data_IF_631838107095
#
_entry.id   IF_631838107095
#
_cell.length_a   1.000
_cell.length_b   1.000
_cell.length_c   1.000
_cell.angle_alpha   90.00
_cell.angle_beta   90.00
_cell.angle_gamma   90.00
#
_symmetry.space_group_name_H-M   'P 1'
#
loop_
_entity.id
_entity.type
_entity.pdbx_description
1 polymer ?
#
# COMPACT_ATOMS: atom_id res chain seq x y z
N UNK A 1 51.16 53.85 -24.95
CA UNK A 1 50.60 53.78 -25.30
C UNK A 1 49.91 52.74 -25.86
N UNK A 2 49.73 51.33 -25.72
CA UNK A 2 49.83 50.35 -26.52
C UNK A 2 48.24 50.22 -26.93
N UNK A 3 47.64 50.03 -27.98
CA UNK A 3 46.75 49.26 -28.02
C UNK A 3 46.05 48.15 -27.69
N UNK A 4 45.01 48.14 -26.99
CA UNK A 4 45.20 46.63 -26.11
C UNK A 4 44.17 45.93 -27.33
N UNK A 5 44.50 44.87 -27.68
CA UNK A 5 43.86 43.34 -28.18
C UNK A 5 42.55 43.20 -27.99
N UNK A 6 41.46 43.33 -28.78
CA UNK A 6 40.48 43.10 -28.43
C UNK A 6 40.16 40.99 -28.11
N UNK A 7 40.07 41.19 -27.19
CA UNK A 7 39.87 39.52 -26.71
C UNK A 7 38.45 39.00 -27.26
N UNK A 8 38.78 38.45 -28.55
CA UNK A 8 37.75 37.71 -29.25
C UNK A 8 37.24 36.55 -27.75
N UNK A 9 35.80 36.72 -27.58
CA UNK A 9 34.86 35.89 -27.34
C UNK A 9 34.79 34.58 -28.21
N UNK A 10 35.47 33.47 -27.87
CA UNK A 10 35.14 32.44 -28.55
C UNK A 10 33.86 32.41 -28.72
N UNK A 11 33.04 32.25 -30.07
CA UNK A 11 31.65 32.01 -30.59
C UNK A 11 31.30 31.01 -29.60
N UNK A 12 30.09 31.35 -28.77
CA UNK A 12 29.11 30.05 -28.00
C UNK A 12 28.66 29.58 -28.99
N UNK A 13 29.05 28.06 -29.10
CA UNK A 13 28.13 27.41 -30.35
C UNK A 13 27.00 27.47 -30.44
N UNK A 14 26.30 27.57 -30.98
CA UNK A 14 24.54 27.39 -31.10
C UNK A 14 23.97 25.89 -30.67
N UNK A 15 24.68 25.31 -30.49
CA UNK A 15 24.57 23.79 -30.50
C UNK A 15 24.36 23.63 -28.32
N UNK A 16 24.73 24.62 -27.81
CA UNK A 16 24.42 24.62 -26.32
C UNK A 16 23.05 24.96 -25.90
N UNK A 17 22.44 25.96 -26.64
CA UNK A 17 21.14 26.77 -26.22
C UNK A 17 20.12 26.10 -26.56
N UNK A 18 19.69 24.84 -27.30
CA UNK A 18 18.63 24.30 -28.27
C UNK A 18 18.25 22.97 -27.83
N UNK A 19 19.12 22.34 -26.74
CA UNK A 19 18.74 21.27 -26.04
C UNK A 19 18.01 20.85 -25.02
N UNK A 20 16.87 22.12 -25.08
CA UNK A 20 15.90 22.50 -23.55
C UNK A 20 14.37 21.65 -23.64
N UNK A 21 15.06 20.16 -23.45
CA UNK A 21 14.52 18.80 -22.52
C UNK A 21 12.80 18.57 -23.41
N UNK A 22 12.36 18.90 -24.26
CA UNK A 22 10.88 18.39 -25.22
C UNK A 22 11.60 17.35 -26.36
N UNK A 23 10.47 16.00 -26.53
CA UNK A 23 10.40 15.31 -27.26
C UNK A 23 10.54 16.21 -28.76
N UNK A 24 11.02 15.37 -29.72
CA UNK A 24 10.59 15.98 -30.98
C UNK A 24 9.19 15.34 -32.33
N UNK A 25 8.57 15.89 -32.58
CA UNK A 25 7.57 14.94 -33.16
C UNK A 25 7.80 15.18 -34.87
N UNK A 26 7.89 13.95 -35.31
CA UNK A 26 8.26 13.77 -37.03
C UNK A 26 6.93 13.30 -37.24
N UNK A 27 6.38 13.68 -38.27
CA UNK A 27 5.53 13.33 -38.99
C UNK A 27 5.67 12.89 -40.35
N UNK A 28 4.95 11.60 -40.73
CA UNK A 28 5.39 10.92 -41.96
C UNK A 28 3.99 11.25 -42.73
N UNK A 29 4.31 11.51 -43.85
CA UNK A 29 3.16 12.04 -44.97
C UNK A 29 3.02 10.88 -45.79
N UNK A 30 4.52 9.29 -46.23
CA UNK A 30 3.97 8.23 -46.67
C UNK A 30 4.72 7.28 -45.25
N UNK A 31 4.91 6.01 -46.14
CA UNK A 31 4.79 4.63 -45.37
C UNK A 31 6.43 4.70 -44.54
N UNK A 32 6.54 3.85 -43.38
CA UNK A 32 7.81 4.78 -42.48
C UNK A 32 9.14 3.54 -43.42
N UNK A 33 8.44 2.48 -44.41
CA UNK A 33 9.32 1.84 -44.96
C UNK A 33 10.18 2.50 -45.66
N UNK A 34 9.36 3.61 -46.30
CA UNK A 34 10.71 4.36 -47.47
C UNK A 34 11.24 5.29 -47.44
N UNK A 35 11.28 5.70 -45.09
CA UNK A 35 12.65 6.51 -44.96
C UNK A 35 13.84 5.95 -45.15
N UNK A 36 14.59 7.01 -45.19
CA UNK A 36 16.12 6.86 -45.17
C UNK A 36 16.87 6.64 -44.18
N UNK A 37 17.56 5.26 -43.51
CA UNK A 37 17.91 5.06 -42.65
C UNK A 37 18.78 6.53 -42.27
N UNK A 38 18.68 6.98 -41.02
CA UNK A 38 20.07 7.55 -40.64
C UNK A 38 21.26 6.71 -40.29
N UNK A 39 22.37 7.99 -40.62
CA UNK A 39 23.55 7.45 -40.75
C UNK A 39 24.59 7.03 -39.54
N UNK A 40 23.51 7.89 -38.29
CA UNK A 40 24.71 8.40 -37.44
C UNK A 40 23.70 7.56 -35.76
N UNK A 41 24.19 7.35 -34.96
CA UNK A 41 23.43 6.80 -33.42
C UNK A 41 22.74 8.02 -32.98
N UNK A 42 21.61 7.72 -33.15
CA UNK A 42 20.34 8.09 -33.05
C UNK A 42 20.56 9.19 -31.37
N UNK A 43 21.77 8.47 -30.48
CA UNK A 43 21.47 9.09 -29.29
C UNK A 43 23.10 9.99 -28.91
N UNK A 44 23.77 9.63 -29.26
CA UNK A 44 25.56 10.13 -29.61
C UNK A 44 25.73 10.28 -30.66
N UNK A 45 25.40 10.33 -31.86
CA UNK A 45 25.64 10.86 -33.06
C UNK A 45 26.63 10.41 -33.56
N UNK A 46 27.24 8.98 -33.00
CA UNK A 46 28.40 8.09 -33.46
C UNK A 46 27.87 7.68 -34.78
N UNK A 47 28.81 7.56 -36.10
CA UNK A 47 28.89 6.95 -37.28
C UNK A 47 28.83 5.60 -37.61
N UNK A 48 29.25 4.76 -36.33
CA UNK A 48 29.51 3.29 -36.64
C UNK A 48 28.89 2.89 -36.35
N UNK A 49 27.22 3.16 -35.52
CA UNK A 49 26.01 2.24 -35.17
C UNK A 49 25.98 1.24 -35.84
N UNK A 50 25.69 0.26 -35.12
CA UNK A 50 24.42 -0.79 -35.80
C UNK A 50 22.94 -0.52 -36.12
N UNK A 51 22.05 -0.73 -37.20
CA UNK A 51 20.85 -0.58 -37.54
C UNK A 51 20.10 -1.52 -36.44
N UNK A 52 19.41 -0.84 -35.72
CA UNK A 52 18.28 -1.72 -35.01
C UNK A 52 16.84 -1.49 -35.40
N UNK A 53 16.51 -2.13 -35.43
CA UNK A 53 14.94 -2.25 -36.04
C UNK A 53 13.79 -1.71 -34.85
N UNK A 54 12.76 -0.58 -34.94
CA UNK A 54 11.87 -0.16 -34.04
C UNK A 54 10.71 -0.41 -34.92
N UNK A 55 9.90 -1.44 -34.34
CA UNK A 55 8.68 -1.90 -35.16
C UNK A 55 7.54 -0.81 -34.25
N UNK A 56 6.53 -0.74 -35.50
CA UNK A 56 5.17 -0.02 -35.23
C UNK A 56 4.42 -1.19 -34.04
N UNK A 57 3.71 -0.34 -32.82
CA UNK A 57 2.48 -1.09 -31.95
C UNK A 57 1.48 -1.92 -32.62
N UNK A 58 1.52 -3.71 -32.71
CA UNK A 58 0.58 -4.09 -33.29
C UNK A 58 -0.58 -3.81 -32.86
N UNK A 59 -1.76 -2.71 -33.60
CA UNK A 59 -2.59 -2.86 -33.51
C UNK A 59 -3.43 -1.67 -34.89
N UNK A 60 -2.42 -0.77 -35.29
CA UNK A 60 -2.64 -0.33 -36.39
C UNK A 60 -3.48 -1.37 -37.65
N UNK A 61 -4.59 -1.29 -38.19
CA UNK A 61 -5.11 -1.98 -39.74
C UNK A 61 -4.03 -1.68 -41.02
N UNK A 62 -3.31 -1.01 -41.04
CA UNK A 62 -2.24 -1.07 -42.07
C UNK A 62 -1.06 -2.05 -41.29
N UNK A 63 -0.29 -2.50 -42.38
CA UNK A 63 0.99 -3.62 -42.31
C UNK A 63 2.00 -2.93 -40.85
N UNK A 64 2.07 -3.25 -40.14
CA UNK A 64 3.45 -3.30 -39.05
C UNK A 64 4.44 -2.51 -39.61
N UNK A 65 4.42 -1.69 -39.75
CA UNK A 65 5.48 0.13 -39.98
C UNK A 65 6.46 -0.50 -39.39
N UNK A 66 7.76 -0.72 -39.81
CA UNK A 66 9.10 -0.54 -39.23
C UNK A 66 9.79 0.48 -39.60
N UNK A 67 10.42 0.83 -38.44
CA UNK A 67 11.81 1.89 -39.32
C UNK A 67 13.01 1.51 -38.65
N UNK A 68 14.28 1.29 -39.07
CA UNK A 68 15.38 1.12 -38.74
C UNK A 68 16.00 2.66 -38.44
N UNK A 69 16.46 2.20 -37.07
CA UNK A 69 17.25 3.38 -36.25
C UNK A 69 18.52 2.87 -35.79
N UNK A 70 20.12 3.45 -36.91
CA UNK A 70 20.93 3.39 -35.79
C UNK A 70 21.23 3.00 -34.88
N UNK A 71 21.92 2.67 -33.88
CA UNK A 71 22.29 2.72 -32.15
C UNK A 71 23.28 2.00 -32.31
N UNK A 72 24.27 2.66 -31.36
CA UNK A 72 25.82 2.04 -30.89
C UNK A 72 25.28 1.20 -29.80
N UNK A 73 26.19 0.04 -29.51
CA UNK A 73 26.06 -0.92 -28.97
C UNK A 73 26.03 -0.53 -27.07
N UNK A 74 26.40 0.29 -26.79
CA UNK A 74 26.21 1.38 -25.49
C UNK A 74 25.06 1.72 -25.57
N UNK A 75 24.55 2.20 -26.34
CA UNK A 75 22.90 3.33 -26.61
C UNK A 75 21.94 2.06 -26.39
N UNK A 76 22.36 0.44 -27.25
CA UNK A 76 21.66 -0.62 -26.98
C UNK A 76 21.39 -1.27 -25.72
N UNK A 77 22.56 -1.54 -25.25
CA UNK A 77 22.74 -1.85 -24.01
C UNK A 77 21.78 -0.93 -22.99
N UNK A 78 22.18 0.84 -23.09
CA UNK A 78 21.20 1.38 -22.32
C UNK A 78 19.96 1.25 -22.36
N UNK A 79 18.99 1.18 -23.51
CA UNK A 79 17.81 0.85 -23.86
C UNK A 79 17.47 -0.58 -23.01
N UNK A 80 17.88 -1.36 -22.87
CA UNK A 80 17.48 -2.79 -22.72
C UNK A 80 18.07 -3.08 -21.03
N UNK A 81 18.78 -2.45 -20.39
CA UNK A 81 19.12 -2.39 -19.31
C UNK A 81 18.02 -1.12 -18.78
N UNK A 82 17.69 0.38 -19.07
CA UNK A 82 16.57 1.02 -18.43
C UNK A 82 15.38 0.49 -18.01
N UNK A 83 14.79 -0.50 -19.28
CA UNK A 83 13.66 -1.15 -18.83
C UNK A 83 13.24 -2.01 -17.53
N UNK A 84 14.01 -3.27 -18.09
CA UNK A 84 14.74 -4.03 -16.83
C UNK A 84 15.05 -3.17 -15.34
N UNK A 85 16.04 -2.12 -15.20
CA UNK A 85 16.23 -1.51 -14.38
C UNK A 85 15.20 -1.18 -13.30
N UNK A 86 14.03 -0.16 -14.21
CA UNK A 86 12.99 0.54 -13.84
C UNK A 86 12.18 -0.15 -13.07
N UNK A 87 11.91 -1.55 -13.91
CA UNK A 87 10.79 -3.04 -13.69
C UNK A 87 11.52 -3.20 -12.44
N UNK A 88 13.06 -3.75 -12.11
CA UNK A 88 13.45 -3.84 -10.62
C UNK A 88 13.35 -3.21 -10.05
N UNK A 89 13.40 -1.71 -9.85
CA UNK A 89 13.78 -0.36 -8.74
C UNK A 89 12.25 -0.40 -8.05
N UNK A 90 10.99 -0.46 -8.98
CA UNK A 90 9.69 -0.46 -8.78
C UNK A 90 9.19 -1.60 -8.17
N UNK A 91 9.73 -2.81 -8.47
CA UNK A 91 9.46 -4.41 -7.92
C UNK A 91 10.18 -4.39 -6.57
N UNK A 92 11.07 -3.96 -6.06
CA UNK A 92 12.16 -4.00 -5.36
C UNK A 92 11.31 -2.76 -4.12
N UNK A 93 10.81 -1.70 -4.72
CA UNK A 93 10.69 -0.60 -3.93
C UNK A 93 9.00 -0.95 -2.93
N UNK A 94 8.52 -1.86 -3.92
CA UNK A 94 7.01 -2.66 -3.51
C UNK A 94 7.31 -3.66 -2.79
N UNK A 95 8.59 -4.37 -2.57
CA UNK A 95 8.73 -5.61 -1.74
C UNK A 95 8.92 -4.94 -0.35
N UNK A 96 9.89 -3.97 -0.36
CA UNK A 96 10.40 -2.85 0.93
C UNK A 96 9.52 -2.63 1.78
N UNK A 97 8.85 -1.61 1.05
CA UNK A 97 7.34 -1.27 1.29
C UNK A 97 6.11 -2.23 2.10
N UNK A 98 6.18 -3.17 1.09
CA UNK A 98 4.95 -4.27 1.88
C UNK A 98 5.80 -5.07 2.90
N UNK A 99 7.08 -5.59 3.42
CA UNK A 99 7.89 -6.04 4.15
C UNK A 99 7.78 -5.16 5.44
N UNK A 100 8.16 -3.68 5.15
CA UNK A 100 8.36 -2.00 6.04
C UNK A 100 6.38 -2.55 6.94
N UNK A 101 5.52 -2.63 5.73
CA UNK A 101 4.46 -2.50 6.06
C UNK A 101 3.75 -3.27 7.03
N UNK A 102 4.43 -4.48 6.68
CA UNK A 102 3.78 -6.09 7.65
C UNK A 102 4.68 -6.42 9.17
N UNK A 103 5.91 -5.48 9.02
CA UNK A 103 7.41 -5.98 9.68
C UNK A 103 7.12 -5.81 10.97
N UNK A 104 7.06 -3.96 10.80
CA UNK A 104 7.20 -2.53 11.61
C UNK A 104 6.44 -2.83 12.53
N UNK A 105 5.19 -3.26 12.36
CA UNK A 105 3.92 -2.79 13.94
C UNK A 105 4.23 -4.20 14.77
N UNK A 106 5.18 -5.37 14.65
CA UNK A 106 5.18 -6.23 15.14
C UNK A 106 7.17 -5.75 15.86
N UNK A 107 7.52 -5.63 15.08
CA UNK A 107 8.90 -5.20 15.61
C UNK A 107 8.58 -4.18 17.26
N UNK A 108 8.18 -2.96 16.47
CA UNK A 108 8.05 -2.53 17.79
C UNK A 108 6.75 -3.04 19.00
N UNK A 109 6.02 -3.64 19.09
CA UNK A 109 5.44 -4.16 20.01
C UNK A 109 6.26 -4.96 20.59
N UNK A 110 7.41 -6.10 19.84
CA UNK A 110 8.54 -6.31 20.51
C UNK A 110 9.34 -5.54 21.51
N UNK A 111 9.82 -4.45 20.86
CA UNK A 111 10.72 -3.70 21.48
C UNK A 111 9.89 -3.14 23.12
N UNK A 112 8.75 -2.75 23.07
CA UNK A 112 7.70 -1.75 23.67
C UNK A 112 7.74 -3.03 25.06
N UNK A 113 7.91 -4.60 24.98
CA UNK A 113 7.93 -5.49 26.03
C UNK A 113 9.14 -5.53 26.64
N UNK A 114 10.36 -5.08 26.08
CA UNK A 114 11.83 -4.92 26.42
C UNK A 114 12.18 -3.82 27.50
N UNK A 115 11.58 -3.14 27.84
CA UNK A 115 12.06 -2.27 29.04
C UNK A 115 12.84 -1.26 28.49
N UNK A 116 13.28 -1.08 27.36
CA UNK A 116 14.21 0.18 26.99
C UNK A 116 13.72 0.56 25.99
N UNK A 117 14.13 2.02 26.82
CA UNK A 117 13.70 3.28 26.12
C UNK A 117 12.18 3.71 25.73
N UNK A 118 11.53 4.94 26.67
CA UNK A 118 10.58 5.81 26.49
C UNK A 118 11.09 6.63 25.41
N UNK A 119 10.65 6.80 24.22
CA UNK A 119 10.59 7.22 22.90
C UNK A 119 9.70 7.98 22.69
N UNK A 120 9.22 9.41 23.20
CA UNK A 120 8.93 10.52 22.96
C UNK A 120 9.31 10.64 21.65
N UNK A 121 10.47 10.61 21.37
CA UNK A 121 11.50 10.59 19.78
C UNK A 121 10.95 10.03 18.99
N UNK A 122 10.34 8.66 19.32
CA UNK A 122 10.07 7.47 18.17
C UNK A 122 8.63 7.51 17.76
N UNK A 123 7.78 8.45 18.51
CA UNK A 123 6.29 9.12 18.06
C UNK A 123 6.86 9.89 17.04
N UNK A 124 7.65 10.64 16.94
CA UNK A 124 7.82 11.65 15.63
C UNK A 124 8.53 11.04 14.83
N UNK A 125 9.68 10.10 14.61
CA UNK A 125 10.25 9.05 13.70
C UNK A 125 9.22 7.90 13.67
N UNK A 126 8.22 7.97 14.28
CA UNK A 126 7.66 6.89 13.54
C UNK A 126 6.73 6.99 12.39
N UNK A 127 6.40 8.28 12.96
CA UNK A 127 5.32 9.33 11.59
C UNK A 127 5.69 9.28 10.72
N UNK A 128 7.00 10.10 10.52
CA UNK A 128 7.56 10.34 9.30
C UNK A 128 9.22 9.69 9.09
N UNK A 129 9.65 9.17 9.98
CA UNK A 129 10.91 8.11 9.74
C UNK A 129 10.53 6.60 8.32
N UNK A 130 9.26 6.42 8.53
CA UNK A 130 8.60 5.60 7.75
C UNK A 130 8.52 5.80 6.42
N UNK A 131 8.45 7.24 6.02
CA UNK A 131 8.20 7.94 4.92
C UNK A 131 9.70 8.56 4.21
N UNK A 132 10.23 8.75 4.97
CA UNK A 132 11.35 9.54 4.83
C UNK A 132 12.92 8.22 4.19
N UNK A 133 12.89 6.69 5.05
CA UNK A 133 14.07 6.03 4.83
C UNK A 133 13.98 5.20 3.45
N UNK A 134 12.73 4.94 2.65
CA UNK A 134 12.74 4.16 2.00
C UNK A 134 13.30 5.33 0.54
N UNK A 135 12.65 6.42 0.89
CA UNK A 135 12.72 7.63 -0.07
C UNK A 135 13.66 7.77 -0.93
N UNK A 136 14.96 8.07 0.81
CA UNK A 136 16.01 7.89 0.50
C UNK A 136 16.94 7.09 -0.11
N UNK A 137 16.61 6.11 0.55
CA UNK A 137 17.19 4.50 -0.22
C UNK A 137 16.86 4.35 -1.97
N UNK A 138 16.17 4.75 -2.20
CA UNK A 138 15.71 4.70 -4.01
C UNK A 138 16.41 5.70 -4.29
N UNK A 139 16.57 6.86 -3.36
CA UNK A 139 17.46 8.00 -4.06
C UNK A 139 18.93 7.93 -4.29
N UNK A 140 19.66 7.33 -3.12
CA UNK A 140 20.97 6.67 -3.18
C UNK A 140 20.85 5.93 -3.99
N UNK A 141 20.09 4.49 -4.32
CA UNK A 141 20.62 3.97 -5.22
C UNK A 141 20.71 4.04 -6.97
N UNK A 142 19.55 5.21 -7.52
CA UNK A 142 19.15 5.77 -8.62
C UNK A 142 20.67 6.58 -8.91
N UNK A 143 21.18 7.46 -7.79
CA UNK A 143 22.90 8.06 -7.57
C UNK A 143 24.12 7.46 -8.04
N UNK A 144 23.73 6.38 -7.28
CA UNK A 144 24.97 5.13 -7.31
C UNK A 144 25.16 4.62 -8.38
N UNK A 145 23.76 4.06 -9.24
CA UNK A 145 23.62 3.34 -10.51
C UNK A 145 24.41 4.53 -11.24
N UNK A 146 23.47 5.73 -11.86
CA UNK A 146 24.47 6.83 -12.71
C UNK A 146 26.10 6.96 -12.26
N UNK A 147 26.05 7.18 -11.11
CA UNK A 147 27.92 7.28 -10.80
C UNK A 147 28.45 6.13 -11.50
N UNK A 148 28.06 4.85 -11.45
CA UNK A 148 29.04 3.89 -11.50
C UNK A 148 29.19 3.13 -13.06
N UNK A 149 28.00 4.22 -13.87
CA UNK A 149 27.99 3.91 -14.80
C UNK A 149 28.73 4.74 -15.54
N UNK A 150 28.62 6.18 -15.21
CA UNK A 150 29.61 7.31 -15.71
C UNK A 150 30.73 7.41 -15.59
N UNK A 151 31.59 6.16 -14.27
CA UNK A 151 32.95 5.45 -15.14
C UNK A 151 33.27 4.65 -15.47
N UNK A 152 31.98 3.87 -15.58
CA UNK A 152 32.24 2.72 -16.92
C UNK A 152 32.69 3.22 -18.34
N UNK A 153 31.94 4.15 -18.86
CA UNK A 153 31.92 4.26 -20.50
C UNK A 153 32.90 5.75 -20.33
N UNK A 154 33.88 5.88 -19.36
CA UNK A 154 34.92 7.03 -19.46
C UNK A 154 34.44 8.29 -20.46
N UNK A 155 33.72 8.44 -20.66
CA UNK A 155 32.78 9.68 -21.13
C UNK A 155 31.39 10.48 -20.24
N UNK A 156 31.18 11.20 -19.76
CA UNK A 156 29.49 11.37 -19.66
C UNK A 156 28.78 11.05 -20.19
N UNK A 157 27.47 10.41 -20.10
CA UNK A 157 26.54 10.31 -20.96
C UNK A 157 26.12 11.14 -21.69
N UNK A 158 25.85 11.88 -22.41
CA UNK A 158 25.21 12.94 -23.04
C UNK A 158 23.77 13.17 -22.44
N UNK A 159 23.35 14.33 -21.96
CA UNK A 159 21.96 14.68 -21.40
C UNK A 159 20.61 13.89 -21.57
N UNK A 160 20.69 13.53 -23.55
CA UNK A 160 19.76 12.74 -24.00
C UNK A 160 19.68 11.46 -23.55
N UNK A 161 20.89 11.06 -23.62
CA UNK A 161 21.47 9.19 -23.37
C UNK A 161 21.42 9.06 -21.64
N UNK A 162 21.44 9.95 -21.14
CA UNK A 162 21.36 9.93 -19.70
C UNK A 162 19.74 9.84 -19.23
N UNK A 163 18.95 10.72 -19.61
CA UNK A 163 17.78 10.80 -19.68
C UNK A 163 16.87 9.54 -19.98
N UNK A 164 16.98 9.38 -20.94
CA UNK A 164 16.04 7.94 -21.62
C UNK A 164 16.61 6.76 -20.83
N UNK A 165 17.25 6.95 -20.17
CA UNK A 165 18.46 5.56 -19.19
C UNK A 165 17.39 6.11 -17.78
N UNK A 166 17.49 7.01 -17.46
CA UNK A 166 16.56 7.67 -16.17
C UNK A 166 15.02 7.61 -15.94
N UNK A 167 14.44 7.34 -17.19
CA UNK A 167 12.77 7.75 -17.30
C UNK A 167 12.30 6.34 -18.01
N UNK A 168 13.00 5.26 -18.30
CA UNK A 168 13.04 4.60 -19.07
C UNK A 168 12.19 4.42 -20.60
N UNK A 169 12.68 5.91 -21.14
CA UNK A 169 11.79 5.80 -22.33
C UNK A 169 12.34 5.30 -24.10
N UNK A 170 11.73 5.11 -24.47
CA UNK A 170 12.07 4.89 -26.11
C UNK A 170 12.90 6.16 -26.56
N UNK A 171 14.33 6.03 -27.26
CA UNK A 171 14.75 6.58 -27.93
C UNK A 171 13.78 7.53 -29.34
N UNK A 172 12.79 6.37 -30.09
CA UNK A 172 12.06 6.80 -30.80
C UNK A 172 10.98 6.06 -30.21
N UNK A 173 9.67 6.51 -30.67
CA UNK A 173 8.49 5.97 -30.03
C UNK A 173 7.12 6.25 -31.47
N UNK A 174 6.34 4.92 -31.79
CA UNK A 174 5.01 5.52 -32.55
C UNK A 174 4.16 6.48 -31.44
N UNK A 175 3.75 7.15 -32.28
CA UNK A 175 2.70 8.43 -31.43
C UNK A 175 1.48 8.19 -32.31
N UNK A 176 0.84 6.86 -32.92
CA UNK A 176 -0.25 6.55 -33.51
C UNK A 176 0.31 5.99 -34.92
N UNK A 177 -0.31 6.19 -36.12
CA UNK A 177 0.20 5.40 -37.58
C UNK A 177 1.22 6.35 -38.28
N UNK A 178 1.29 7.94 -37.82
CA UNK A 178 1.50 8.64 -39.12
C UNK A 178 2.41 9.38 -38.18
N UNK A 179 3.48 9.21 -36.89
CA UNK A 179 3.82 10.44 -36.24
C UNK A 179 4.86 9.53 -35.22
N UNK A 180 6.29 10.20 -35.29
CA UNK A 180 7.26 9.64 -34.59
C UNK A 180 7.42 10.68 -33.23
N UNK A 181 7.79 10.15 -31.92
CA UNK A 181 8.61 10.56 -31.35
C UNK A 181 9.40 10.33 -30.80
N UNK A 182 10.96 11.41 -31.05
CA UNK A 182 11.99 11.69 -31.22
C UNK A 182 12.63 11.94 -29.91
N UNK A 183 13.30 11.24 -29.51
CA UNK A 183 13.99 11.92 -28.11
C UNK A 183 15.16 12.64 -28.70
N UNK A 184 15.85 12.73 -29.36
CA UNK A 184 16.92 13.48 -29.73
C UNK A 184 16.07 14.55 -30.86
N UNK A 185 16.71 15.63 -30.85
CA UNK A 185 16.42 16.91 -31.82
C UNK A 185 17.65 16.58 -33.51
N UNK A 186 18.47 16.01 -32.87
CA UNK A 186 19.55 15.96 -34.70
C UNK A 186 19.08 14.70 -34.77
N UNK A 187 18.81 13.64 -34.41
CA UNK A 187 18.02 12.47 -35.15
C UNK A 187 17.08 12.94 -35.61
N UNK A 188 16.23 13.62 -35.18
CA UNK A 188 14.70 14.29 -35.74
C UNK A 188 15.00 15.55 -37.22
N UNK A 189 15.80 15.79 -37.17
CA UNK A 189 16.67 17.22 -38.34
C UNK A 189 16.69 15.95 -39.31
N UNK A 190 17.71 15.20 -38.82
CA UNK A 190 18.46 13.97 -39.96
C UNK A 190 17.55 13.25 -40.68
N UNK A 191 16.14 12.76 -40.01
CA UNK A 191 14.93 11.81 -40.53
C UNK A 191 14.60 12.85 -41.92
N UNK A 192 14.61 13.79 -41.32
CA UNK A 192 13.80 14.66 -41.87
C UNK A 192 14.87 14.95 -43.46
N UNK A 193 15.49 15.44 -43.02
CA UNK A 193 17.38 15.34 -44.46
C UNK A 193 17.24 14.64 -44.82
N UNK A 194 17.00 13.38 -44.53
CA UNK A 194 17.51 12.18 -45.57
C UNK A 194 15.99 11.72 -46.27
N UNK A 195 14.99 12.19 -45.93
CA UNK A 195 13.79 11.59 -46.50
C UNK A 195 12.01 13.21 -46.71
N UNK A 196 13.25 14.30 -47.80
CA UNK A 196 12.15 15.35 -47.91
C UNK A 196 11.23 15.13 -48.49
N UNK A 197 10.05 15.51 -47.76
CA UNK A 197 8.94 15.62 -48.50
C UNK A 197 7.83 14.34 -47.64
N UNK A 198 8.86 13.33 -46.91
CA UNK A 198 7.90 12.43 -46.36
C UNK A 198 7.93 12.46 -45.00
N UNK A 199 8.95 13.51 -44.20
CA UNK A 199 9.05 13.76 -43.00
C UNK A 199 8.80 15.29 -42.73
N UNK A 200 8.03 15.79 -42.19
CA UNK A 200 8.30 16.93 -41.08
C UNK A 200 8.35 16.73 -40.01
N UNK A 201 8.94 18.01 -39.35
CA UNK A 201 9.19 18.38 -37.77
C UNK A 201 7.64 19.48 -37.36
N UNK A 202 6.76 18.83 -36.70
CA UNK A 202 5.65 19.63 -36.34
C UNK A 202 5.86 20.70 -35.04
N UNK A 203 6.29 19.85 -33.49
CA UNK A 203 6.39 20.38 -32.29
C UNK A 203 7.39 20.02 -31.87
N UNK A 204 7.90 20.82 -30.27
CA UNK A 204 8.19 19.90 -29.39
C UNK A 204 8.13 19.84 -28.09
N UNK A 205 7.22 18.93 -28.02
CA UNK A 205 6.23 18.82 -27.00
C UNK A 205 7.06 18.71 -25.40
N UNK A 206 6.91 20.02 -24.63
CA UNK A 206 7.24 19.76 -23.51
C UNK A 206 6.58 18.86 -22.40
N UNK A 207 7.31 17.90 -22.06
CA UNK A 207 6.31 16.94 -21.70
C UNK A 207 6.35 16.55 -20.22
N UNK A 208 5.20 16.30 -19.26
CA UNK A 208 5.23 16.34 -18.11
C UNK A 208 4.48 14.83 -18.21
N UNK A 209 4.43 14.01 -18.50
CA UNK A 209 3.89 12.63 -19.26
C UNK A 209 4.46 11.37 -18.37
N UNK A 210 5.76 11.88 -18.61
CA UNK A 210 6.47 10.55 -17.57
C UNK A 210 6.55 10.85 -16.32
N UNK A 211 6.91 12.00 -15.46
CA UNK A 211 6.48 12.80 -14.35
C UNK A 211 5.04 12.09 -13.83
N UNK A 212 3.98 12.86 -14.31
CA UNK A 212 2.77 11.58 -14.49
C UNK A 212 2.63 10.21 -14.12
N UNK A 213 3.31 9.50 -14.67
CA UNK A 213 3.34 8.18 -14.84
C UNK A 213 4.00 7.61 -13.21
N UNK A 214 5.15 8.51 -13.39
CA UNK A 214 5.64 8.24 -11.78
C UNK A 214 5.46 8.81 -10.76
N UNK A 215 4.86 9.76 -10.93
CA UNK A 215 3.30 10.53 -9.52
C UNK A 215 2.58 9.16 -9.50
N UNK A 216 2.14 8.75 -10.60
CA UNK A 216 1.00 8.17 -9.88
C UNK A 216 1.43 6.40 -9.93
N UNK A 217 2.37 5.99 -10.05
CA UNK A 217 2.73 4.93 -9.50
C UNK A 217 3.06 5.03 -8.19
N UNK A 218 3.91 6.51 -7.65
CA UNK A 218 4.72 6.10 -6.28
C UNK A 218 3.12 6.60 -5.48
N UNK A 219 2.23 6.93 -6.10
CA UNK A 219 0.61 7.45 -5.19
C UNK A 219 0.05 6.47 -5.42
N UNK A 220 0.07 5.36 -5.91
CA UNK A 220 -0.94 4.07 -5.67
C UNK A 220 0.35 3.60 -4.83
N UNK A 221 1.29 3.10 -4.99
CA UNK A 221 2.36 2.33 -3.62
C UNK A 221 1.49 2.66 -2.29
N UNK A 222 1.69 4.42 -2.49
CA UNK A 222 1.70 5.12 -0.66
C UNK A 222 0.65 4.52 -0.51
N UNK A 223 -0.79 4.82 -1.28
CA UNK A 223 -2.19 4.22 -0.95
C UNK A 223 -1.95 2.80 -0.20
N UNK A 224 -1.69 1.53 -1.34
CA UNK A 224 -1.68 0.49 -0.95
C UNK A 224 -0.58 0.03 0.16
N UNK A 225 0.23 0.69 1.00
CA UNK A 225 1.25 0.61 2.18
C UNK A 225 0.58 1.30 3.11
N UNK A 226 -0.49 2.22 2.69
CA UNK A 226 -1.39 2.72 3.68
C UNK A 226 -2.65 1.74 4.00
N UNK A 227 -3.31 1.26 2.97
CA UNK A 227 -4.35 0.71 3.38
C UNK A 227 -3.43 -0.87 3.65
N UNK A 228 -2.64 -1.47 3.53
CA UNK A 228 -1.80 -2.29 4.40
C UNK A 228 -1.61 -2.64 5.64
N UNK A 229 -0.79 -1.09 6.04
CA UNK A 229 -0.51 -0.72 7.13
C UNK A 229 -2.03 -0.56 8.16
N UNK A 230 -3.06 -0.12 7.23
CA UNK A 230 -4.10 0.11 8.66
C UNK A 230 -4.83 -1.53 8.89
N UNK A 231 -4.88 -2.59 7.71
CA UNK A 231 -5.40 -3.64 7.80
C UNK A 231 -4.61 -3.93 8.47
N UNK A 232 -3.44 -4.47 9.11
CA UNK A 232 -2.47 -5.07 9.78
C UNK A 232 -2.53 -4.17 11.36
N UNK A 233 -2.51 -2.90 11.59
CA UNK A 233 -3.24 -2.41 12.50
C UNK A 233 -4.58 -3.33 13.63
N UNK A 234 -5.46 -3.53 12.32
CA UNK A 234 -6.48 -3.88 12.65
C UNK A 234 -6.79 -5.23 13.15
N UNK A 235 -5.95 -5.94 12.44
CA UNK A 235 -5.48 -7.51 12.21
C UNK A 235 -4.69 -7.54 14.03
N UNK A 236 -4.07 -6.72 14.23
CA UNK A 236 -3.09 -7.08 15.43
C UNK A 236 -3.42 -6.84 16.49
N UNK A 237 -4.15 -5.32 16.51
CA UNK A 237 -5.11 -4.82 17.81
C UNK A 237 -6.75 -5.62 18.16
N UNK A 238 -6.63 -6.73 18.39
CA UNK A 238 -8.22 -7.09 18.68
C UNK A 238 -9.12 -6.70 19.71
N UNK A 239 -10.37 -6.37 19.25
CA UNK A 239 -10.89 -5.48 20.23
C UNK A 239 -11.18 -6.90 21.98
N UNK A 240 -11.15 -5.85 22.87
CA UNK A 240 -11.86 -6.57 24.21
C UNK A 240 -12.66 -5.56 24.95
N UNK A 241 -13.64 -5.82 24.84
CA UNK A 241 -14.58 -5.49 26.01
C UNK A 241 -14.67 -5.92 27.18
N UNK A 242 -14.62 -4.78 28.18
CA UNK A 242 -14.62 -5.31 29.27
C UNK A 242 -16.14 -4.65 30.60
N UNK A 243 -16.86 -5.76 30.71
CA UNK A 243 -18.10 -5.47 31.59
C UNK A 243 -17.65 -5.88 32.89
N UNK A 244 -18.18 -4.36 33.32
CA UNK A 244 -18.40 -4.33 35.41
C UNK A 244 -19.99 -4.86 34.79
N UNK A 245 -20.23 -5.50 35.74
CA UNK A 245 -21.31 -6.57 36.22
C UNK A 245 -21.53 -6.33 37.78
N UNK A 246 -20.74 -6.28 38.41
CA UNK A 246 -20.53 -5.56 40.03
C UNK A 246 -21.99 -4.35 40.39
N UNK A 247 -21.82 -4.32 41.02
CA UNK A 247 -22.43 -2.69 41.76
C UNK A 247 -22.05 -1.83 42.18
N UNK A 248 -20.61 -1.98 41.27
CA UNK A 248 -19.82 -0.64 42.12
C UNK A 248 -18.79 -0.31 40.95
N UNK A 249 -18.50 0.89 40.79
CA UNK A 249 -17.31 1.44 39.83
C UNK A 249 -16.44 0.38 39.65
N UNK A 250 -15.16 0.16 38.63
CA UNK A 250 -13.78 -0.83 38.37
C UNK A 250 -13.34 0.45 37.95
N UNK A 251 -12.21 0.10 38.10
CA UNK A 251 -10.58 0.68 37.47
C UNK A 251 -10.25 -0.95 37.33
N UNK A 252 -9.79 -0.50 35.56
CA UNK A 252 -8.94 -2.32 35.49
C UNK A 252 -7.90 -1.43 35.01
N UNK A 253 -6.50 -2.05 35.06
CA UNK A 253 -5.29 -2.03 35.26
C UNK A 253 -4.65 -2.78 33.77
N UNK A 254 -4.29 -2.66 32.86
CA UNK A 254 -4.05 -3.34 31.54
C UNK A 254 -2.40 -3.27 31.56
N UNK A 255 -1.52 -3.89 31.53
CA UNK A 255 -0.21 -4.19 31.13
C UNK A 255 0.55 -2.95 32.49
N UNK A 256 -0.24 -2.69 34.08
CA UNK A 256 0.77 -1.49 34.46
C UNK A 256 0.18 -0.07 34.28
N UNK A 257 -0.87 0.07 33.06
CA UNK A 257 -1.88 1.04 32.45
C UNK A 257 -2.75 1.05 32.95
N UNK A 258 -3.41 1.76 34.01
CA UNK A 258 -4.40 2.43 34.78
C UNK A 258 -5.91 3.37 33.37
N UNK A 259 -6.54 2.21 33.63
CA UNK A 259 -8.12 2.70 32.50
C UNK A 259 -9.06 3.55 33.26
N UNK A 260 -9.44 4.16 32.49
CA UNK A 260 -10.71 5.08 33.00
C UNK A 260 -11.63 4.08 34.00
N UNK A 261 -12.36 4.47 34.73
CA UNK A 261 -12.91 3.60 35.99
C UNK A 261 -14.61 3.03 34.94
N UNK A 262 -14.74 1.82 34.83
CA UNK A 262 -16.12 1.29 34.37
C UNK A 262 -17.00 1.77 35.36
N UNK A 263 -18.40 2.26 34.53
CA UNK A 263 -19.85 2.34 35.28
C UNK A 263 -20.41 0.82 35.27
N UNK A 264 -21.02 0.42 36.33
CA UNK A 264 -21.71 -0.80 36.34
C UNK A 264 -22.81 -0.81 35.31
N UNK A 265 -23.28 -1.57 34.56
CA UNK A 265 -23.90 -2.04 33.63
C UNK A 265 -24.19 -3.03 33.86
N UNK A 266 -25.81 -3.27 34.53
CA UNK A 266 -26.73 -5.02 34.66
C UNK A 266 -27.39 -4.50 33.58
N UNK A 267 -27.68 -3.62 32.68
CA UNK A 267 -28.58 -4.44 31.40
C UNK A 267 -28.24 -4.33 30.40
N UNK A 268 -28.55 -5.51 29.27
CA UNK A 268 -28.38 -5.33 27.99
C UNK A 268 -28.21 -4.30 27.26
N UNK A 269 -26.73 -3.73 27.16
CA UNK A 269 -26.72 -2.56 25.78
C UNK A 269 -25.90 -2.49 24.78
N UNK A 270 -25.91 -2.08 23.59
CA UNK A 270 -24.74 -2.79 22.65
C UNK A 270 -23.15 -1.99 22.96
N UNK A 271 -23.34 -0.91 24.19
CA UNK A 271 -22.53 -0.03 24.56
C UNK A 271 -21.98 0.01 26.12
N UNK A 272 -22.38 -1.03 26.54
CA UNK A 272 -22.45 -1.62 28.01
C UNK A 272 -21.07 -2.17 28.17
N UNK A 273 -19.95 -1.70 29.23
CA UNK A 273 -18.56 -1.77 29.38
C UNK A 273 -17.91 -0.78 28.85
N UNK A 274 -16.66 -0.73 28.90
CA UNK A 274 -15.65 -0.35 28.15
C UNK A 274 -15.03 -1.21 26.98
N UNK A 275 -14.85 -0.86 25.68
CA UNK A 275 -14.28 -1.27 24.27
C UNK A 275 -12.98 -1.11 24.40
N UNK A 276 -11.88 -1.73 24.21
CA UNK A 276 -10.40 -1.48 23.86
C UNK A 276 -9.69 -2.06 22.94
N UNK A 277 -9.10 -1.39 22.20
CA UNK A 277 -7.87 -1.97 21.36
C UNK A 277 -6.25 -2.43 21.93
N UNK A 278 -5.97 -3.03 22.15
CA UNK A 278 -5.45 -3.93 22.66
C UNK A 278 -4.04 -4.42 21.46
N UNK A 279 -2.51 -4.38 21.89
CA UNK A 279 -1.99 -5.19 20.85
C UNK A 279 -2.32 -6.77 21.47
N UNK A 280 -1.90 -7.45 20.40
CA UNK A 280 -2.19 -8.85 20.20
C UNK A 280 -1.07 -9.59 21.44
N UNK A 281 -1.38 -10.35 21.77
CA UNK A 281 -0.30 -11.42 22.76
C UNK A 281 -0.50 -11.63 24.07
N UNK A 282 0.47 -11.81 24.95
CA UNK A 282 0.09 -12.09 26.98
C UNK A 282 -0.04 -10.60 27.04
N UNK A 283 -0.90 -10.27 27.82
CA UNK A 283 -1.84 -9.09 28.39
C UNK A 283 -1.84 -9.56 30.16
N UNK A 284 -1.56 -8.68 31.05
CA UNK A 284 -1.94 -8.54 32.52
C UNK A 284 -3.03 -7.66 32.70
N UNK A 285 -4.19 -8.35 33.20
CA UNK A 285 -5.47 -7.72 33.56
C UNK A 285 -5.51 -7.41 34.96
N UNK A 286 -5.38 -6.61 35.79
CA UNK A 286 -6.07 -6.45 37.34
C UNK A 286 -6.70 -5.50 37.42
N UNK A 287 -7.86 -6.08 38.05
CA UNK A 287 -9.34 -5.14 38.42
C UNK A 287 -9.02 -4.67 40.13
N UNK A 288 -9.53 -3.19 40.13
CA UNK A 288 -9.30 -3.03 41.05
C UNK A 288 -10.68 -2.16 41.65
N UNK A 289 -10.90 -1.88 42.94
CA UNK A 289 -12.02 -1.03 43.80
C UNK A 289 -11.94 -0.12 44.55
N UNK A 290 -11.53 0.94 44.32
CA UNK A 290 -11.28 1.81 45.54
C UNK A 290 -9.96 1.49 46.14
N UNK A 291 -8.92 1.30 44.77
CA UNK A 291 -7.76 0.70 45.20
C UNK A 291 -7.63 -0.52 45.53
N UNK A 292 -8.02 -1.19 46.00
CA UNK A 292 -7.97 -3.08 46.30
C UNK A 292 -8.02 -3.64 44.93
N UNK A 293 -7.13 -4.79 45.10
CA UNK A 293 -6.86 -5.47 44.16
C UNK A 293 -8.61 -6.95 44.39
N UNK A 294 -9.22 -6.72 43.46
CA UNK A 294 -9.90 -7.80 43.08
C UNK A 294 -9.79 -9.24 42.52
N UNK A 295 -9.33 -9.30 41.58
CA UNK A 295 -8.90 -9.87 40.38
C UNK A 295 -7.10 -9.54 39.84
N UNK A 296 -6.59 -10.75 39.44
CA UNK A 296 -5.21 -10.34 38.54
C UNK A 296 -5.49 -11.20 37.38
N UNK A 297 -5.43 -11.73 36.32
CA UNK A 297 -5.20 -12.24 35.16
C UNK A 297 -4.71 -12.11 34.27
N UNK A 298 -3.76 -12.98 33.51
CA UNK A 298 -3.11 -13.20 32.63
C UNK A 298 -3.80 -13.97 31.58
N UNK A 299 -3.86 -13.37 30.14
CA UNK A 299 -4.50 -13.64 29.29
C UNK A 299 -3.66 -13.22 28.14
N UNK A 300 -4.23 -14.07 26.81
CA UNK A 300 -3.80 -13.83 25.43
C UNK A 300 -5.05 -13.66 24.37
N UNK A 301 -4.52 -12.59 24.16
CA UNK A 301 -5.20 -11.73 22.94
C UNK A 301 -4.70 -12.47 21.47
N UNK A 302 -6.05 -13.18 20.98
CA UNK A 302 -6.02 -13.49 19.47
C UNK A 302 -6.38 -12.31 18.65
N UNK A 303 -5.09 -12.07 17.19
CA UNK A 303 -4.94 -11.39 16.47
C UNK A 303 -6.23 -11.89 15.59
N UNK A 304 -7.29 -10.21 15.31
CA UNK A 304 -8.26 -10.91 14.33
C UNK A 304 -9.54 -10.77 14.97
N UNK A 305 -9.73 -11.73 16.28
CA UNK A 305 -10.40 -11.90 17.19
C UNK A 305 -11.08 -11.01 18.36
N UNK A 306 -12.32 -11.41 18.84
CA UNK A 306 -13.08 -10.29 19.62
C UNK A 306 -13.30 -10.83 21.02
N UNK A 307 -12.71 -9.99 22.26
CA UNK A 307 -12.60 -10.85 23.24
C UNK A 307 -13.75 -10.28 24.23
N UNK A 308 -14.15 -11.00 24.87
CA UNK A 308 -14.87 -10.48 26.01
C UNK A 308 -14.23 -10.90 27.66
N UNK A 309 -14.19 -9.71 28.89
CA UNK A 309 -14.00 -10.11 29.98
C UNK A 309 -14.95 -9.65 31.05
N UNK A 310 -15.44 -10.22 31.69
CA UNK A 310 -16.38 -9.64 32.41
C UNK A 310 -16.00 -10.00 34.11
N UNK A 311 -15.27 -9.41 35.21
CA UNK A 311 -14.91 -9.72 36.45
C UNK A 311 -16.56 -9.51 37.73
N UNK A 312 -15.92 -10.81 38.07
CA UNK A 312 -16.99 -10.51 39.01
C UNK A 312 -18.13 -11.09 38.59
N UNK A 313 -18.50 -11.59 37.63
CA UNK A 313 -19.49 -12.14 36.99
C UNK A 313 -20.50 -13.36 37.84
N UNK A 314 -20.04 -13.51 39.35
CA UNK A 314 -20.89 -14.86 39.70
C UNK A 314 -22.24 -14.87 39.51
N UNK A 315 -22.82 -13.75 39.16
CA UNK A 315 -24.16 -13.79 39.45
C UNK A 315 -24.93 -13.58 38.10
N UNK A 316 -24.23 -13.16 37.20
CA UNK A 316 -24.30 -13.09 35.88
C UNK A 316 -24.09 -14.57 34.91
N UNK A 317 -25.29 -14.73 34.26
CA UNK A 317 -25.00 -15.58 33.40
C UNK A 317 -24.78 -15.18 31.89
N UNK A 318 -23.83 -15.31 30.91
CA UNK A 318 -23.80 -15.09 29.88
C UNK A 318 -23.64 -16.32 28.89
N UNK A 319 -24.33 -15.69 27.72
CA UNK A 319 -24.66 -16.79 26.63
C UNK A 319 -24.51 -16.16 24.99
N UNK A 320 -24.03 -17.78 24.17
CA UNK A 320 -24.66 -17.09 22.77
C UNK A 320 -25.87 -17.50 22.27
N UNK A 321 -26.93 -16.66 21.74
CA UNK A 321 -27.90 -16.65 21.07
C UNK A 321 -28.12 -16.87 19.70
N UNK A 322 -28.26 -17.55 19.19
CA UNK A 322 -27.94 -17.93 17.67
C UNK A 322 -29.74 -17.88 16.75
N UNK A 323 -29.79 -17.46 15.80
CA UNK A 323 -30.80 -17.14 15.62
C UNK A 323 -30.89 -17.51 14.02
N UNK A 324 -31.49 -19.00 13.83
CA UNK A 324 -31.61 -18.94 11.98
C UNK A 324 -32.47 -17.97 11.47
N UNK A 325 -32.70 -17.47 10.16
CA UNK A 325 -33.51 -17.28 9.64
C UNK A 325 -34.04 -17.77 8.09
N UNK A 326 -34.59 -17.60 8.08
CA UNK A 326 -35.54 -18.46 6.90
C UNK A 326 -35.77 -19.81 6.44
N UNK A 327 -36.69 -20.38 6.17
CA UNK A 327 -37.51 -21.39 6.01
C UNK A 327 -37.77 -22.24 4.67
N UNK A 328 -36.36 -22.57 4.06
CA UNK A 328 -36.01 -23.88 3.29
C UNK A 328 -37.32 -24.91 2.93
N UNK A 329 -38.00 -24.84 2.07
CA UNK A 329 -38.67 -26.16 1.68
C UNK A 329 -37.92 -27.24 2.21
N UNK A 330 -38.24 -27.71 3.46
CA UNK A 330 -37.40 -28.76 4.28
C UNK A 330 -36.30 -28.61 4.94
N UNK A 331 -36.17 -27.36 5.38
CA UNK A 331 -35.30 -26.88 6.54
C UNK A 331 -35.93 -26.85 7.96
N UNK A 332 -34.99 -27.24 8.75
CA UNK A 332 -35.86 -26.90 10.25
C UNK A 332 -36.17 -25.88 10.66
N UNK A 333 -37.26 -25.71 11.54
CA UNK A 333 -37.58 -24.66 11.74
C UNK A 333 -37.19 -23.57 12.73
N UNK A 334 -37.17 -22.23 12.14
CA UNK A 334 -36.07 -21.34 12.83
C UNK A 334 -36.27 -21.54 14.46
N UNK A 335 -34.67 -21.93 14.29
CA UNK A 335 -34.42 -22.81 15.99
C UNK A 335 -34.03 -21.62 16.30
N UNK A 336 -33.80 -21.08 17.93
CA UNK A 336 -32.88 -20.46 18.78
C UNK A 336 -31.99 -21.36 19.37
N UNK A 337 -30.83 -21.36 19.00
CA UNK A 337 -29.52 -22.14 19.68
C UNK A 337 -29.08 -21.61 21.45
N UNK A 338 -29.08 -21.49 21.70
CA UNK A 338 -28.62 -21.05 23.46
C UNK A 338 -27.27 -21.78 23.37
N UNK A 339 -26.24 -21.04 23.79
CA UNK A 339 -25.01 -21.63 23.85
C UNK A 339 -24.43 -20.64 25.02
N UNK A 340 -24.27 -21.38 26.50
CA UNK A 340 -23.62 -20.83 27.47
C UNK A 340 -22.26 -20.50 27.50
N UNK A 341 -22.16 -19.19 27.92
CA UNK A 341 -20.13 -19.31 27.91
C UNK A 341 -20.05 -19.03 29.56
N UNK A 342 -19.04 -20.36 29.51
CA UNK A 342 -18.57 -21.12 30.77
C UNK A 342 -17.23 -20.88 30.74
N UNK A 343 -16.31 -19.81 31.42
CA UNK A 343 -15.22 -19.90 31.87
C UNK A 343 -14.56 -19.52 33.33
N UNK A 344 -13.76 -20.01 34.17
CA UNK A 344 -13.39 -19.91 35.69
C UNK A 344 -12.74 -18.79 35.82
N UNK A 345 -12.13 -18.12 34.79
CA UNK A 345 -11.54 -16.91 34.59
C UNK A 345 -12.00 -15.46 33.85
N UNK A 346 -13.59 -16.27 33.87
CA UNK A 346 -14.51 -14.75 33.05
C UNK A 346 -13.87 -14.25 32.25
N UNK A 347 -13.23 -14.61 31.13
CA UNK A 347 -12.64 -14.54 29.56
C UNK A 347 -13.04 -15.30 29.07
N UNK A 348 -13.71 -14.60 26.89
CA UNK A 348 -13.78 -15.44 26.29
C UNK A 348 -13.00 -14.45 25.27
N UNK A 349 -12.68 -15.53 24.02
CA UNK A 349 -12.13 -15.47 22.74
C UNK A 349 -13.38 -15.74 21.91
N UNK A 350 -13.89 -15.33 21.29
CA UNK A 350 -14.64 -15.54 19.66
C UNK A 350 -13.93 -15.42 18.53
N UNK A 351 -13.58 -16.15 18.00
CA UNK A 351 -13.10 -16.73 16.41
C UNK A 351 -14.08 -16.15 15.57
N UNK A 352 -15.28 -16.67 15.98
CA UNK A 352 -16.79 -16.69 14.66
C UNK A 352 -16.93 -15.07 15.24
N UNK A 353 -17.70 -14.27 14.31
CA UNK A 353 -17.93 -12.84 14.39
C UNK A 353 -19.38 -12.85 15.50
N UNK A 354 -19.71 -12.33 16.57
CA UNK A 354 -20.68 -11.97 17.11
C UNK A 354 -21.28 -10.56 16.37
N UNK A 355 -22.51 -11.19 16.03
CA UNK A 355 -22.81 -9.98 15.32
C UNK A 355 -24.13 -8.97 16.33
N UNK A 356 -24.61 -9.37 17.09
CA UNK A 356 -25.22 -8.44 18.10
C UNK A 356 -24.46 -8.71 19.52
N UNK A 357 -23.90 -7.10 20.18
CA UNK A 357 -23.62 -7.47 21.40
C UNK A 357 -24.41 -6.61 22.65
N UNK A 358 -24.67 -7.61 23.81
CA UNK A 358 -25.63 -7.25 24.81
C UNK A 358 -26.92 -6.52 24.40
N UNK A 359 -27.57 -7.34 23.49
CA UNK A 359 -28.79 -6.73 22.52
C UNK A 359 -29.46 -7.86 22.20
N UNK A 360 -30.73 -8.29 22.54
CA UNK A 360 -31.65 -9.21 21.66
C UNK A 360 -31.52 -9.08 19.96
N UNK A 361 -31.45 -10.48 19.18
CA UNK A 361 -31.28 -10.39 17.75
C UNK A 361 -32.67 -9.83 17.34
N UNK A 362 -32.76 -9.35 15.83
CA UNK A 362 -33.41 -8.55 15.08
C UNK A 362 -34.58 -10.02 14.90
N UNK A 363 -35.48 -9.41 15.53
CA UNK A 363 -36.95 -10.26 15.75
C UNK A 363 -37.12 -10.47 13.91
N UNK A 364 -37.42 -12.22 14.13
CA UNK A 364 -37.92 -12.68 12.69
C UNK A 364 -39.32 -11.87 12.40
N UNK A 365 -39.36 -11.16 11.31
CA UNK A 365 -40.53 -10.63 10.88
C UNK A 365 -40.97 -11.40 9.76
N UNK A 366 -42.10 -11.77 9.72
CA UNK A 366 -43.04 -12.86 8.57
C UNK A 366 -42.48 -12.18 7.17
N UNK A 367 -42.01 -11.14 6.42
CA UNK A 367 -41.77 -10.03 5.77
C UNK A 367 -39.79 -10.81 5.54
N UNK A 368 -39.26 -11.00 6.51
CA UNK A 368 -37.81 -11.60 6.50
C UNK A 368 -37.34 -12.98 6.40
N UNK A 369 -38.54 -13.57 6.71
CA UNK A 369 -38.33 -15.31 7.14
C UNK A 369 -38.21 -15.93 5.58
N UNK A 370 -39.04 -14.82 4.64
CA UNK A 370 -38.84 -14.99 2.93
C UNK A 370 -37.43 -14.28 2.57
N UNK A 371 -36.57 -14.25 3.33
CA UNK A 371 -35.38 -13.56 2.58
C UNK A 371 -34.19 -14.82 2.90
N UNK A 372 -33.26 -14.85 1.71
CA UNK A 372 -32.27 -16.09 1.98
C UNK A 372 -31.59 -16.33 3.64
N UNK A 373 -32.08 -17.32 3.94
CA UNK A 373 -31.00 -18.05 5.11
C UNK A 373 -29.86 -17.42 5.29
N UNK A 374 -30.20 -17.28 6.66
CA UNK A 374 -28.95 -16.67 7.36
C UNK A 374 -29.01 -16.86 8.74
N UNK A 375 -27.63 -16.44 9.44
CA UNK A 375 -27.48 -16.44 10.82
C UNK A 375 -27.03 -15.83 12.03
N UNK A 376 -27.57 -15.34 12.72
CA UNK A 376 -27.30 -13.61 13.89
C UNK A 376 -26.68 -14.70 14.74
N UNK A 377 -25.79 -14.34 14.97
CA UNK A 377 -25.11 -14.66 16.34
C UNK A 377 -24.96 -13.23 17.58
N UNK A 378 -25.81 -13.41 18.67
CA UNK A 378 -26.31 -12.49 19.46
C UNK A 378 -25.20 -12.96 21.13
N UNK A 379 -24.42 -12.25 21.90
CA UNK A 379 -24.16 -12.16 22.98
C UNK A 379 -25.07 -11.84 23.37
N UNK A 380 -25.38 -12.42 24.52
CA UNK A 380 -26.76 -12.06 25.52
C UNK A 380 -26.31 -12.03 27.12
N UNK A 381 -27.02 -11.16 27.87
CA UNK A 381 -26.47 -11.52 29.32
C UNK A 381 -27.78 -10.97 30.12
N UNK A 382 -28.05 -11.81 31.30
CA UNK A 382 -28.98 -11.89 32.79
C UNK A 382 -28.43 -12.22 33.76
N UNK A 383 -29.24 -11.76 35.05
CA UNK A 383 -28.89 -12.72 36.10
C UNK A 383 -28.96 -13.82 36.06
N UNK A 384 -28.50 -14.79 36.98
CA UNK A 384 -28.36 -16.38 36.51
C UNK A 384 -29.67 -17.17 36.67
N UNK A 385 -30.30 -16.37 37.66
CA UNK A 385 -32.19 -16.76 38.20
C UNK A 385 -32.70 -16.26 36.65
N UNK A 386 -32.97 -15.12 36.30
CA UNK A 386 -33.34 -15.05 35.16
C UNK A 386 -32.99 -15.53 33.61
N UNK A 387 -31.88 -15.79 33.99
CA UNK A 387 -31.49 -16.52 32.60
C UNK A 387 -32.23 -17.71 31.90
N UNK A 388 -32.39 -18.23 30.67
CA UNK A 388 -33.07 -19.33 30.11
C UNK A 388 -32.45 -20.43 30.58
N UNK A 389 -33.27 -21.41 30.45
CA UNK A 389 -32.70 -22.53 31.05
C UNK A 389 -31.31 -23.27 30.72
N UNK A 390 -31.44 -23.08 29.46
CA UNK A 390 -30.72 -23.69 28.52
C UNK A 390 -29.08 -22.65 28.51
N UNK A 391 -29.30 -21.34 28.93
CA UNK A 391 -28.28 -20.58 28.74
C UNK A 391 -27.82 -20.45 30.39
N UNK A 392 -28.08 -20.90 31.58
CA UNK A 392 -27.91 -21.58 33.15
C UNK A 392 -26.77 -22.25 32.99
N UNK A 393 -25.85 -22.49 34.00
CA UNK A 393 -24.90 -23.47 34.09
C UNK A 393 -26.04 -24.39 34.97
N UNK A 394 -25.75 -25.60 34.20
CA UNK A 394 -26.00 -26.99 35.25
C UNK A 394 -25.39 -26.81 36.39
N UNK A 395 -25.67 -27.11 37.24
CA UNK A 395 -24.58 -26.94 38.41
C UNK A 395 -23.99 -28.65 38.00
N UNK A 396 -23.29 -28.46 37.98
CA UNK A 396 -22.05 -30.05 38.59
C UNK A 396 -21.78 -30.35 39.66
N UNK A 397 -22.92 -30.97 39.95
CA UNK A 397 -23.12 -31.97 41.35
C UNK A 397 -21.72 -32.52 41.53
#
# INVERSE_FOLDING_TARGET
>A
MEPTDPQQAAPVSPEREADASGRVWVLLSGPASSLAPPTCCGCCGDPRAACHRVEAPRGSKSHAETITVPLCEACLEHTSASATRALSLGLATALVGLGLGAGLPLALEQAADGGFVRLSAIGWFSRWGLFLVPSLVTLLIGALGLWREARRVGRPPTPTCARSVLLGEPLIAWRGARALSVASRRLAEELVRLSPGLARIEATERRHGARRLATWAFGVAWVLTALVSLGSFYAHRPRLQILNLSGESLVVEVDGELLPPIIPTSQESPHAGLELRLAAGRRQLRVLRSGEELAALEVTLLGGARHLYAPLSDDHCLWLERVSYGGGRGATPPGIVRTPLWNSLQFWTFVEPIDVWLAPPPTPTETRAASSGGQVVALRQARCQDAPAAARREAAD
#
